data_IF_023868941870
#
_entry.id   IF_023868941870
#
_cell.length_a   1.000
_cell.length_b   1.000
_cell.length_c   1.000
_cell.angle_alpha   90.00
_cell.angle_beta   90.00
_cell.angle_gamma   90.00
#
_symmetry.space_group_name_H-M   'P 1'
#
loop_
_entity.id
_entity.type
_entity.pdbx_description
1 polymer ?
#
# COMPACT_ATOMS: atom_id res chain seq x y z
N UNK A 1 -9.96 -15.62 -7.04
CA UNK A 1 -10.74 -14.58 -5.81
C UNK A 1 -10.15 -13.65 -5.94
N UNK A 2 -10.80 -12.70 -6.24
CA UNK A 2 -10.41 -11.50 -6.99
C UNK A 2 -10.41 -10.42 -6.29
N UNK A 3 -9.64 -10.73 -5.01
CA UNK A 3 -9.39 -9.31 -3.73
C UNK A 3 -9.00 -8.62 -4.11
N UNK A 4 -9.40 -7.26 -4.06
CA UNK A 4 -8.96 -5.85 -4.33
C UNK A 4 -7.41 -5.62 -3.72
N UNK A 5 -7.23 -4.60 -4.31
CA UNK A 5 -5.67 -3.93 -3.55
C UNK A 5 -5.66 -3.24 -3.24
N UNK A 6 -4.93 -2.44 -2.59
CA UNK A 6 -4.78 -1.12 -1.53
C UNK A 6 -4.76 -0.44 -2.25
N UNK A 7 -4.12 -0.18 -3.77
CA UNK A 7 -4.10 1.01 -4.69
C UNK A 7 -5.73 0.90 -5.33
N UNK A 8 -6.27 -0.43 -5.32
CA UNK A 8 -7.52 0.17 -5.93
C UNK A 8 -8.47 0.92 -4.70
N UNK A 9 -8.59 0.41 -3.44
CA UNK A 9 -9.30 1.26 -2.68
C UNK A 9 -8.50 2.39 -2.49
N UNK A 10 -7.48 2.71 -2.21
CA UNK A 10 -7.16 4.14 -1.94
C UNK A 10 -6.81 5.27 -3.28
N UNK A 11 -7.00 4.56 -4.29
CA UNK A 11 -6.71 5.18 -5.54
C UNK A 11 -5.60 5.65 -5.60
N UNK A 12 -4.29 4.99 -5.13
CA UNK A 12 -2.99 5.54 -5.26
C UNK A 12 -2.31 6.04 -6.67
N UNK A 13 -2.56 5.68 -7.64
CA UNK A 13 -1.98 5.74 -8.94
C UNK A 13 -0.46 5.19 -8.48
N UNK A 14 0.36 4.59 -7.76
CA UNK A 14 1.61 4.09 -7.53
C UNK A 14 1.77 2.43 -8.15
N UNK A 15 0.82 1.92 -8.37
CA UNK A 15 0.46 0.47 -8.64
C UNK A 15 1.20 0.49 -10.26
N UNK A 16 1.96 -1.02 -10.53
CA UNK A 16 2.29 -1.07 -11.64
C UNK A 16 1.85 -0.35 -12.90
N UNK A 17 2.17 0.31 -13.72
CA UNK A 17 2.03 1.16 -14.85
C UNK A 17 1.04 2.50 -14.61
N UNK A 18 0.53 3.24 -12.92
CA UNK A 18 -0.05 3.68 -12.72
C UNK A 18 0.37 5.19 -12.56
N UNK A 19 -0.51 6.01 -13.20
CA UNK A 19 -0.22 7.30 -12.88
C UNK A 19 0.36 8.30 -12.29
N UNK A 20 1.37 8.20 -11.27
CA UNK A 20 2.40 8.40 -9.98
C UNK A 20 3.69 7.62 -10.31
N UNK A 21 3.70 6.17 -11.17
CA UNK A 21 4.38 5.91 -11.33
C UNK A 21 5.82 6.72 -11.92
N UNK A 22 5.82 7.42 -12.73
CA UNK A 22 6.55 8.65 -13.40
C UNK A 22 6.93 9.36 -12.48
N UNK A 23 6.52 9.98 -11.63
CA UNK A 23 7.28 11.14 -10.69
C UNK A 23 7.51 10.54 -9.24
N UNK A 24 7.08 9.51 -8.84
CA UNK A 24 6.75 9.01 -7.47
C UNK A 24 7.46 7.99 -7.45
N UNK A 25 7.98 6.95 -8.63
CA UNK A 25 8.05 5.51 -8.69
C UNK A 25 7.30 4.41 -8.23
N UNK A 26 7.40 3.26 -8.76
CA UNK A 26 6.60 2.47 -8.31
C UNK A 26 6.35 1.90 -6.47
N UNK A 27 5.01 2.11 -6.83
CA UNK A 27 4.73 1.21 -5.01
C UNK A 27 5.40 -0.26 -4.70
N UNK A 28 6.22 -0.41 -4.11
CA UNK A 28 7.09 -1.99 -3.48
C UNK A 28 6.10 -2.42 -3.17
N UNK A 29 4.44 -2.62 -2.86
CA UNK A 29 3.60 -3.76 -2.48
C UNK A 29 3.28 -3.68 -4.30
N UNK A 30 3.12 -3.13 -5.10
CA UNK A 30 2.46 -3.32 -6.02
C UNK A 30 3.40 -4.66 -7.15
N UNK A 31 3.63 -5.50 -8.07
CA UNK A 31 2.10 -5.52 -8.35
C UNK A 31 1.36 -6.93 -7.05
N UNK A 32 2.51 -7.83 -6.16
CA UNK A 32 1.60 -8.70 -5.52
C UNK A 32 1.22 -8.34 -4.20
N UNK A 33 1.65 -7.76 -3.49
CA UNK A 33 1.50 -7.13 -2.13
C UNK A 33 0.62 -6.12 -1.83
N UNK A 34 -0.62 -6.45 -2.54
CA UNK A 34 -1.95 -5.37 -2.55
C UNK A 34 -2.63 -5.71 -1.45
N UNK A 35 -2.88 -6.81 -1.10
CA UNK A 35 -3.97 -6.69 0.19
C UNK A 35 -3.07 -7.26 1.10
N UNK A 36 -1.58 -7.30 1.11
CA UNK A 36 -0.97 -7.50 2.67
C UNK A 36 0.72 -6.64 2.59
N UNK A 37 0.03 -4.92 2.24
CA UNK A 37 1.14 -4.31 1.71
C UNK A 37 1.82 -3.67 3.20
N UNK A 38 1.10 -4.06 4.43
CA UNK A 38 1.43 -3.49 5.59
C UNK A 38 2.82 -4.20 6.08
N UNK A 39 3.05 -5.77 5.05
CA UNK A 39 4.22 -6.65 5.42
C UNK A 39 5.14 -6.15 4.34
N UNK A 40 5.37 -4.79 3.75
CA UNK A 40 6.29 -4.48 2.90
C UNK A 40 7.06 -3.24 3.19
N UNK A 41 8.15 -3.45 3.69
CA UNK A 41 8.69 -2.07 4.10
C UNK A 41 9.08 -0.74 2.79
N UNK A 42 9.21 0.48 2.72
CA UNK A 42 9.68 1.56 2.01
C UNK A 42 7.86 2.09 0.93
N UNK A 43 6.85 1.43 1.75
CA UNK A 43 5.49 1.36 0.87
C UNK A 43 5.64 3.18 1.04
N UNK A 44 4.83 3.70 0.33
CA UNK A 44 4.55 5.52 0.20
C UNK A 44 2.91 6.25 0.81
N UNK A 45 2.31 5.38 1.73
CA UNK A 45 1.17 5.19 2.52
C UNK A 45 0.82 6.78 2.52
N UNK A 46 -0.19 7.43 2.34
CA UNK A 46 -0.34 8.87 2.97
C UNK A 46 0.44 9.68 3.01
N UNK A 47 1.19 10.04 1.87
CA UNK A 47 2.09 11.12 1.17
C UNK A 47 3.63 11.17 1.86
N UNK A 48 3.78 9.86 2.88
CA UNK A 48 5.43 9.97 3.28
C UNK A 48 5.60 8.14 2.87
N UNK A 49 6.69 8.46 3.13
CA UNK A 49 7.63 7.31 2.64
C UNK A 49 7.69 5.56 4.45
N UNK A 50 6.71 5.48 4.51
CA UNK A 50 6.60 4.44 5.75
C UNK A 50 7.69 3.96 5.92
N UNK A 51 8.74 3.83 6.95
CA UNK A 51 9.70 3.34 7.28
C UNK A 51 9.65 1.40 7.03
N UNK A 52 10.02 1.03 8.37
CA UNK A 52 10.35 -0.58 8.30
C UNK A 52 8.66 -0.89 8.10
N UNK A 53 8.95 -2.29 8.28
CA UNK A 53 7.14 -2.95 8.58
C UNK A 53 6.98 -2.97 10.29
N UNK A 54 8.00 -3.39 11.18
CA UNK A 54 7.28 -2.60 12.62
C UNK A 54 6.90 -1.13 12.92
N UNK A 55 7.71 -0.63 12.25
CA UNK A 55 7.15 1.02 12.51
C UNK A 55 6.29 1.45 12.07
N UNK A 56 5.83 0.76 10.90
CA UNK A 56 4.49 0.82 10.32
C UNK A 56 3.62 0.25 10.92
N UNK A 57 3.32 -0.56 11.17
CA UNK A 57 2.34 -1.73 12.15
C UNK A 57 1.37 -0.70 13.07
N UNK A 58 1.87 0.33 13.66
CA UNK A 58 0.81 1.56 14.49
C UNK A 58 0.06 2.22 12.73
N UNK A 59 0.55 2.20 12.45
CA UNK A 59 0.27 3.44 11.14
C UNK A 59 -1.17 2.31 10.37
N UNK A 60 -1.00 1.46 10.21
CA UNK A 60 -1.59 0.65 9.55
C UNK A 60 -2.72 -0.41 9.96
N UNK A 61 -2.95 -0.18 11.86
CA UNK A 61 -3.90 -0.50 12.66
C UNK A 61 -4.82 0.35 12.21
N UNK A 62 -4.63 1.51 11.73
CA UNK A 62 -6.10 2.88 11.80
C UNK A 62 -5.86 3.03 9.85
N UNK A 63 -5.54 2.34 9.22
CA UNK A 63 -5.65 2.28 7.61
C UNK A 63 -7.39 1.50 7.23
N UNK A 64 -7.96 2.11 6.65
CA UNK A 64 -9.41 1.49 6.31
C UNK A 64 -8.92 0.48 5.54
N UNK A 65 -8.01 0.03 4.41
CA UNK A 65 -7.71 -0.77 4.00
C UNK A 65 -7.01 -2.09 4.87
N UNK A 66 -6.45 -1.82 5.58
CA UNK A 66 -5.63 -2.90 6.66
C UNK A 66 -7.31 -3.63 7.54
N UNK A 67 -7.96 -2.31 7.62
CA UNK A 67 -9.14 -3.48 8.57
C UNK A 67 -10.41 -3.75 7.44
N UNK A 68 -9.86 -3.40 6.08
CA UNK A 68 -11.27 -4.19 5.33
C UNK A 68 -10.81 -5.53 5.13
N UNK A 69 -9.11 -6.09 5.04
CA UNK A 69 -8.82 -7.35 4.94
C UNK A 69 -8.98 -7.94 5.73
N UNK A 70 -8.58 -7.31 7.43
CA UNK A 70 -8.67 -8.02 8.46
C UNK A 70 -9.45 -8.24 9.21
N UNK A 71 -11.37 -8.06 8.50
CA UNK A 71 -12.03 -8.19 9.17
C UNK A 71 -12.61 -9.81 8.94
#
# INVERSE_FOLDING_TARGET
MTGKNCWESKKCGREVGGIKVKDMGSCPASPNHGRDCWKVAGTFCGGKIQGTDAQKHATCMVCEWYKEVNK
#
